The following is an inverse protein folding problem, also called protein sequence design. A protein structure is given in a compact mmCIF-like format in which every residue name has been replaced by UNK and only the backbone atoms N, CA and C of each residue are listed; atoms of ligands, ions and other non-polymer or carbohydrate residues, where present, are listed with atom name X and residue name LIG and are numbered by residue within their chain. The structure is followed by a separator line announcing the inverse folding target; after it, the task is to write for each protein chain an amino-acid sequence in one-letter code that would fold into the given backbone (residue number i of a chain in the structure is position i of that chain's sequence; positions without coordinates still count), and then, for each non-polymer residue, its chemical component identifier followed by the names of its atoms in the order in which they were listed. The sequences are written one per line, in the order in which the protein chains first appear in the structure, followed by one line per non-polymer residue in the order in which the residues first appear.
data_IF_306016142487
#
_entry.id   IF_306016142487
#
_cell.length_a   1.000
_cell.length_b   1.000
_cell.length_c   1.000
_cell.angle_alpha   90.00
_cell.angle_beta   90.00
_cell.angle_gamma   90.00
#
_symmetry.space_group_name_H-M   'P 1'
#
loop_
_entity.id
_entity.type
_entity.pdbx_description
1 polymer ?
#
# COMPACT_ATOMS: atom_id res chain seq x y z
N UNK A 1 18.90 -24.26 3.95
CA UNK A 1 19.00 -24.86 2.42
C UNK A 1 20.09 -26.17 2.56
N UNK A 2 20.75 -26.05 3.12
CA UNK A 2 21.59 -27.64 3.18
C UNK A 2 20.39 -28.88 2.69
N UNK A 3 19.20 -29.15 3.35
CA UNK A 3 18.33 -30.18 3.41
C UNK A 3 17.60 -29.92 2.11
N UNK A 4 17.13 -28.94 1.66
CA UNK A 4 16.36 -28.59 -0.08
C UNK A 4 17.43 -29.36 -0.86
N UNK A 5 18.97 -29.12 -0.68
CA UNK A 5 19.79 -30.38 -1.54
C UNK A 5 20.04 -31.38 -1.59
N UNK A 6 20.22 -31.70 -0.19
CA UNK A 6 19.94 -33.17 0.59
C UNK A 6 18.74 -33.50 -0.46
N UNK A 7 17.48 -33.48 0.34
CA UNK A 7 16.35 -34.25 0.20
C UNK A 7 15.51 -33.30 -1.00
N UNK A 8 15.90 -33.37 -2.36
CA UNK A 8 15.29 -32.75 -3.19
C UNK A 8 13.06 -33.47 -3.32
N UNK A 9 13.21 -34.33 -3.33
CA UNK A 9 11.46 -35.16 -3.24
C UNK A 9 11.20 -35.51 -1.78
N UNK A 10 11.64 -34.47 -0.93
CA UNK A 10 10.99 -34.28 0.64
C UNK A 10 9.67 -34.18 0.40
N UNK A 11 8.82 -34.71 1.29
CA UNK A 11 7.19 -34.06 1.52
C UNK A 11 7.19 -33.04 2.40
N UNK A 12 8.52 -32.50 2.77
CA UNK A 12 8.23 -31.22 3.60
C UNK A 12 8.97 -30.47 2.62
N UNK A 13 9.59 -30.53 1.99
CA UNK A 13 10.25 -29.55 0.30
C UNK A 13 9.70 -27.74 0.84
N UNK A 14 8.44 -28.07 0.33
CA UNK A 14 7.44 -27.10 0.72
C UNK A 14 7.76 -25.99 1.95
N UNK A 15 7.61 -26.60 3.29
CA UNK A 15 7.64 -26.41 4.41
C UNK A 15 9.12 -25.70 4.53
N UNK A 16 10.43 -26.82 3.74
CA UNK A 16 11.50 -26.22 3.73
C UNK A 16 12.07 -24.56 3.05
N UNK A 17 11.41 -25.01 1.71
CA UNK A 17 11.62 -23.60 1.19
C UNK A 17 10.27 -22.07 1.90
N UNK A 18 9.87 -22.45 2.80
CA UNK A 18 8.89 -21.44 3.43
C UNK A 18 10.20 -21.05 4.49
N UNK A 19 10.24 -21.91 5.41
CA UNK A 19 11.75 -21.55 6.68
C UNK A 19 12.77 -20.89 5.91
N UNK A 20 13.42 -21.02 4.69
CA UNK A 20 14.65 -20.74 3.85
C UNK A 20 14.06 -19.43 3.28
N UNK A 21 12.80 -19.27 2.85
CA UNK A 21 12.31 -17.78 2.51
C UNK A 21 12.49 -16.93 3.48
N UNK A 22 12.23 -17.28 4.53
CA UNK A 22 11.66 -16.37 5.69
C UNK A 22 12.86 -15.72 6.33
N UNK A 23 13.69 -17.18 6.58
CA UNK A 23 15.13 -16.80 6.98
C UNK A 23 16.08 -15.74 6.20
N UNK A 24 15.94 -15.91 4.76
CA UNK A 24 16.64 -14.75 3.75
C UNK A 24 16.22 -13.17 3.68
N UNK A 25 14.51 -13.46 4.01
CA UNK A 25 14.10 -12.20 3.97
C UNK A 25 14.20 -11.09 5.33
N UNK A 26 14.84 -12.17 6.53
CA UNK A 26 15.36 -11.59 7.55
C UNK A 26 16.41 -11.15 7.23
N UNK A 27 17.48 -11.58 6.76
CA UNK A 27 18.91 -11.09 6.63
C UNK A 27 19.12 -10.21 5.44
N UNK A 28 17.26 -9.33 4.94
CA UNK A 28 17.40 -9.00 3.29
C UNK A 28 17.95 -9.15 2.18
N UNK A 29 17.89 -10.30 1.75
CA UNK A 29 18.54 -10.84 1.23
C UNK A 29 17.08 -11.56 -0.03
N UNK A 30 16.26 -10.22 -0.02
CA UNK A 30 14.95 -10.40 -1.18
C UNK A 30 14.76 -11.79 -2.25
N UNK A 31 16.03 -11.38 -2.83
CA UNK A 31 15.76 -12.35 -3.88
C UNK A 31 15.91 -13.06 -3.99
N UNK A 32 16.84 -14.04 -2.93
CA UNK A 32 16.75 -15.51 -2.91
C UNK A 32 15.45 -15.50 -1.91
N UNK A 33 15.06 -14.42 -1.30
CA UNK A 33 13.86 -15.60 -0.40
C UNK A 33 12.89 -15.39 -1.52
N UNK A 34 12.07 -14.68 -2.40
CA UNK A 34 11.81 -15.04 -3.36
C UNK A 34 11.82 -15.93 -4.42
N UNK A 35 13.02 -16.28 -4.64
CA UNK A 35 13.21 -17.51 -5.26
C UNK A 35 12.83 -18.92 -4.30
N UNK A 36 13.07 -18.84 -2.84
CA UNK A 36 12.23 -20.39 -2.52
C UNK A 36 10.72 -19.88 -2.28
N UNK A 37 10.34 -18.68 -1.80
CA UNK A 37 8.47 -18.98 -1.85
C UNK A 37 7.97 -19.37 -3.38
N UNK A 38 8.84 -18.50 -4.08
CA UNK A 38 8.50 -19.25 -5.62
C UNK A 38 8.48 -20.80 -6.24
N UNK A 39 9.59 -21.00 -5.39
CA UNK A 39 9.96 -23.22 -5.43
C UNK A 39 8.92 -23.49 -4.42
N UNK A 40 8.56 -23.28 -3.55
CA UNK A 40 7.22 -23.88 -2.34
C UNK A 40 6.09 -23.82 -2.76
N UNK A 41 5.73 -22.56 -3.70
CA UNK A 41 4.45 -22.38 -4.09
C UNK A 41 4.19 -23.52 -5.52
N UNK A 42 5.45 -24.20 -6.17
CA UNK A 42 5.32 -25.31 -7.25
C UNK A 42 5.10 -26.85 -6.56
N UNK A 43 5.03 -27.03 -5.32
CA UNK A 43 5.01 -28.33 -4.65
C UNK A 43 3.81 -28.68 -4.67
N UNK A 44 3.89 -29.93 -5.09
CA UNK A 44 2.13 -30.62 -5.51
C UNK A 44 1.60 -31.07 -3.79
N UNK A 45 2.37 -31.13 -2.86
CA UNK A 45 1.61 -30.98 -1.27
C UNK A 45 1.33 -30.15 -0.58
N UNK A 46 1.30 -28.92 -1.21
CA UNK A 46 1.65 -27.56 -0.45
C UNK A 46 0.15 -27.67 0.19
N UNK A 47 0.37 -27.55 1.77
CA UNK A 47 -0.80 -27.45 2.54
C UNK A 47 -1.51 -26.20 2.64
N UNK A 48 -3.16 -25.55 2.36
CA UNK A 48 -3.74 -24.74 2.04
C UNK A 48 -2.92 -23.60 3.31
N UNK A 49 -2.46 -23.47 3.92
CA UNK A 49 -2.24 -22.77 5.77
C UNK A 49 -1.05 -22.20 4.87
N UNK A 50 0.16 -22.89 4.25
CA UNK A 50 1.75 -22.72 3.88
C UNK A 50 1.78 -21.94 2.37
N UNK A 51 0.70 -22.67 1.64
CA UNK A 51 0.39 -21.41 0.35
C UNK A 51 -0.20 -20.28 0.74
N UNK A 52 -1.55 -20.15 1.26
CA UNK A 52 -1.58 -18.79 1.95
C UNK A 52 -0.25 -17.50 2.15
N UNK A 53 0.16 -18.63 3.02
CA UNK A 53 1.30 -17.45 3.89
C UNK A 53 2.74 -16.89 2.33
N UNK A 54 2.72 -18.28 1.87
CA UNK A 54 4.37 -18.15 0.37
C UNK A 54 3.28 -17.14 -0.85
N UNK A 55 2.17 -17.22 -0.67
CA UNK A 55 1.66 -16.61 -1.34
C UNK A 55 1.78 -14.95 -1.23
N UNK A 56 1.25 -14.56 0.12
CA UNK A 56 1.45 -13.48 0.60
C UNK A 56 2.39 -13.04 0.55
N UNK A 57 3.60 -13.07 1.30
CA UNK A 57 5.10 -13.03 1.20
C UNK A 57 5.21 -12.80 0.15
N UNK A 58 4.94 -13.31 -1.27
CA UNK A 58 5.85 -12.96 -2.35
C UNK A 58 5.00 -12.01 -2.98
N UNK A 59 3.92 -12.03 -2.89
CA UNK A 59 3.20 -10.43 -3.35
C UNK A 59 3.85 -9.53 -2.78
N UNK A 60 3.99 -9.22 -1.36
CA UNK A 60 4.59 -8.32 -0.51
C UNK A 60 6.02 -7.82 -0.95
N UNK A 61 6.69 -9.07 -1.13
CA UNK A 61 7.80 -8.84 -1.57
C UNK A 61 8.61 -8.27 -2.93
N UNK A 62 7.50 -8.94 -3.86
CA UNK A 62 7.45 -8.43 -5.53
C UNK A 62 6.56 -6.47 -5.50
N UNK A 63 5.43 -6.56 -4.44
CA UNK A 63 5.78 -5.09 -4.46
C UNK A 63 6.76 -4.09 -4.00
N UNK A 64 7.32 -4.59 -2.62
CA UNK A 64 8.58 -3.93 -2.58
C UNK A 64 9.66 -3.75 -2.76
N UNK A 65 10.26 -4.83 -3.85
CA UNK A 65 10.97 -4.60 -5.02
C UNK A 65 10.62 -3.90 -6.18
N UNK A 66 9.48 -3.42 -6.34
CA UNK A 66 8.89 -2.45 -7.72
C UNK A 66 8.65 -3.38 -8.42
N UNK A 67 8.17 -4.79 -8.45
CA UNK A 67 7.65 -5.95 -9.91
C UNK A 67 6.19 -5.83 -9.19
N UNK A 68 5.80 -4.85 -9.67
CA UNK A 68 4.36 -4.36 -9.42
C UNK A 68 3.78 -5.29 -10.74
N UNK A 69 3.88 -5.68 -11.97
CA UNK A 69 3.56 -6.43 -12.73
C UNK A 69 3.18 -7.97 -11.74
N UNK A 70 4.06 -8.49 -11.58
CA UNK A 70 3.72 -9.75 -10.50
C UNK A 70 3.32 -9.55 -9.45
N UNK A 71 3.56 -8.25 -8.92
CA UNK A 71 2.81 -8.02 -7.15
C UNK A 71 1.45 -8.29 -7.18
N UNK A 72 0.89 -7.45 -8.50
CA UNK A 72 -0.80 -7.67 -8.90
C UNK A 72 -0.98 -9.07 -9.33
N UNK A 73 -0.08 -9.29 -10.09
CA UNK A 73 -0.53 -10.77 -10.25
C UNK A 73 -0.77 -12.01 -9.02
N UNK A 74 0.30 -12.01 -8.09
CA UNK A 74 0.51 -12.99 -6.82
C UNK A 74 -0.79 -12.35 -5.80
N UNK A 75 -1.30 -11.08 -5.67
CA UNK A 75 -2.83 -10.39 -5.14
C UNK A 75 -3.58 -10.99 -5.40
N UNK A 76 -3.77 -11.24 -6.79
CA UNK A 76 -4.94 -11.13 -7.81
C UNK A 76 -5.14 -12.73 -7.21
N UNK A 77 -4.19 -13.55 -7.75
CA UNK A 77 -4.01 -15.09 -7.32
C UNK A 77 -4.47 -15.13 -5.47
N UNK A 78 -3.76 -14.60 -4.50
CA UNK A 78 -4.06 -14.97 -3.11
C UNK A 78 -5.60 -14.67 -2.68
N UNK A 79 -6.35 -13.51 -3.43
CA UNK A 79 -7.87 -12.93 -3.37
C UNK A 79 -8.63 -14.50 -4.40
N UNK A 80 -8.42 -14.79 -5.04
CA UNK A 80 -9.09 -15.93 -6.05
C UNK A 80 -8.90 -17.22 -5.03
N UNK A 81 -7.76 -17.85 -4.47
CA UNK A 81 -7.65 -18.98 -3.52
C UNK A 81 -7.92 -18.58 -2.31
N UNK A 82 -7.60 -17.58 -1.38
CA UNK A 82 -8.29 -17.62 -0.25
C UNK A 82 -9.30 -16.27 0.03
N UNK A 83 -10.72 -16.23 -0.09
CA UNK A 83 -11.39 -15.47 0.23
C UNK A 83 -11.75 -14.73 1.02
N UNK A 84 -11.57 -15.68 2.29
CA UNK A 84 -12.25 -16.03 3.60
C UNK A 84 -10.77 -15.26 4.06
N UNK A 85 -9.69 -15.29 3.75
CA UNK A 85 -8.70 -14.73 4.46
C UNK A 85 -8.75 -13.91 4.93
N UNK A 86 -8.20 -13.97 6.60
CA UNK A 86 -7.57 -12.53 7.31
C UNK A 86 -6.79 -11.44 6.52
N UNK A 87 -5.99 -11.89 5.87
CA UNK A 87 -4.98 -10.86 4.68
C UNK A 87 -5.61 -10.74 3.84
N UNK A 88 -7.12 -10.58 3.09
CA UNK A 88 -7.98 -10.23 1.84
C UNK A 88 -7.77 -8.52 1.48
N UNK A 89 -8.10 -7.98 2.53
CA UNK A 89 -7.67 -6.71 2.66
C UNK A 89 -6.49 -6.33 2.12
N UNK A 90 -5.78 -6.24 3.32
CA UNK A 90 -4.39 -6.42 2.88
C UNK A 90 -3.98 -6.86 1.25
N UNK A 91 -4.03 -7.90 0.47
CA UNK A 91 -4.52 -8.51 -0.69
C UNK A 91 -4.63 -7.38 -1.79
N UNK A 92 -6.28 -6.86 -1.49
CA UNK A 92 -6.98 -6.05 -2.27
C UNK A 92 -6.23 -4.96 -2.31
N UNK A 93 -5.79 -4.40 -1.28
CA UNK A 93 -4.52 -3.06 -1.24
C UNK A 93 -3.85 -3.24 -2.29
N UNK A 94 -2.76 -4.00 -1.99
CA UNK A 94 -1.54 -4.42 -2.69
C UNK A 94 -2.00 -4.28 -3.80
N UNK A 95 -2.87 -5.53 -4.18
CA UNK A 95 -3.00 -5.32 -5.69
C UNK A 95 -3.54 -3.94 -6.61
N UNK A 96 -4.62 -3.36 -6.09
CA UNK A 96 -4.86 -1.87 -6.19
C UNK A 96 -3.62 -0.86 -6.44
N UNK A 97 -2.53 -1.00 -5.27
CA UNK A 97 -1.32 -0.31 -4.96
C UNK A 97 -0.24 -0.64 -6.43
N UNK A 98 -0.35 -2.07 -6.68
CA UNK A 98 0.34 -2.30 -7.83
C UNK A 98 0.02 -1.95 -9.42
N UNK A 99 -1.48 -1.99 -9.19
CA UNK A 99 -1.94 -0.99 -10.48
C UNK A 99 -1.57 0.77 -10.73
N UNK A 100 -1.66 1.05 -9.40
CA UNK A 100 -1.36 2.52 -8.91
C UNK A 100 0.14 2.80 -9.52
N UNK A 101 0.99 2.04 -9.26
CA UNK A 101 2.65 1.80 -9.20
C UNK A 101 3.01 1.15 -10.69
N UNK A 102 2.08 0.70 -11.28
CA UNK A 102 2.32 0.83 -13.07
C UNK A 102 1.46 1.87 -13.95
N UNK A 103 1.35 2.52 -13.93
CA UNK A 103 0.61 3.60 -14.18
C UNK A 103 -0.49 3.23 -15.03
N UNK A 104 -1.17 3.17 -13.86
CA UNK A 104 -2.89 2.41 -14.21
C UNK A 104 -3.63 3.16 -12.94
N UNK A 105 -3.63 4.34 -12.66
CA UNK A 105 -4.27 5.18 -11.54
C UNK A 105 -5.99 4.87 -11.57
N UNK A 106 -6.91 4.63 -13.01
CA UNK A 106 -7.94 4.69 -13.29
C UNK A 106 -8.38 3.07 -12.97
N UNK A 107 -7.46 2.51 -13.43
CA UNK A 107 -7.76 0.56 -12.52
C UNK A 107 -7.51 0.17 -11.38
N UNK A 108 -6.22 0.95 -10.68
CA UNK A 108 -6.32 1.43 -9.14
C UNK A 108 -7.29 1.74 -8.50
N UNK A 109 -7.96 2.83 -8.82
CA UNK A 109 -9.12 3.18 -7.63
C UNK A 109 -10.16 2.42 -8.39
N UNK A 110 -10.60 1.95 -8.94
CA UNK A 110 -11.82 0.42 -9.13
C UNK A 110 -11.03 -0.21 -8.21
N UNK A 111 -10.07 -0.58 -8.20
CA UNK A 111 -10.04 -1.97 -7.38
C UNK A 111 -9.51 -1.62 -5.89
N UNK A 112 -9.46 0.17 -5.31
CA UNK A 112 -9.25 0.06 -4.07
C UNK A 112 -10.88 0.21 -3.75
N UNK A 113 -12.06 0.66 -4.54
CA UNK A 113 -13.29 0.90 -4.49
C UNK A 113 -13.56 -0.37 -3.28
N UNK A 114 -13.70 -1.61 -3.14
CA UNK A 114 -14.29 -2.86 -2.25
C UNK A 114 -13.98 -2.41 -1.07
N UNK A 115 -12.14 -2.06 -0.88
CA UNK A 115 -12.29 -1.76 0.65
C UNK A 115 -12.98 -0.10 1.08
N UNK A 116 -13.43 0.70 -0.04
CA UNK A 116 -14.52 1.74 0.74
C UNK A 116 -15.77 1.76 0.94
N UNK A 117 -16.24 0.85 -0.06
CA UNK A 117 -17.55 0.24 0.18
C UNK A 117 -18.80 -0.86 1.62
N UNK A 118 -17.49 -0.89 2.45
CA UNK A 118 -18.11 -1.57 3.33
C UNK A 118 -17.85 -0.28 4.61
N UNK A 119 -19.23 0.25 4.82
CA UNK A 119 -19.53 1.06 5.94
C UNK A 119 -19.40 0.22 7.74
N UNK A 120 -19.37 -1.42 7.23
CA UNK A 120 -19.09 -1.76 8.30
C UNK A 120 -17.66 -1.89 9.18
N UNK A 121 -16.60 -1.86 7.90
CA UNK A 121 -15.46 -2.10 8.44
C UNK A 121 -14.50 -0.79 8.09
N UNK A 122 -14.47 0.07 9.32
CA UNK A 122 -13.47 0.99 8.92
C UNK A 122 -12.00 1.00 9.79
N UNK A 123 -11.22 0.42 8.64
CA UNK A 123 -9.50 -0.08 9.33
C UNK A 123 -8.81 0.52 8.39
N UNK A 124 -7.18 0.37 8.41
CA UNK A 124 -6.40 0.61 7.97
C UNK A 124 -6.20 1.31 6.77
N UNK A 125 -6.50 -0.21 6.05
CA UNK A 125 -6.62 -0.77 4.60
C UNK A 125 -7.75 0.66 3.85
N UNK A 126 -9.28 0.58 4.65
CA UNK A 126 -10.10 2.08 4.14
C UNK A 126 -9.26 3.05 4.31
N UNK A 127 -8.72 3.41 5.10
CA UNK A 127 -7.70 4.55 5.11
C UNK A 127 -7.29 4.95 3.92
N UNK A 128 -6.38 4.08 4.32
CA UNK A 128 -4.96 3.83 2.99
C UNK A 128 -5.78 4.09 1.66
N UNK A 129 -6.63 3.20 1.52
CA UNK A 129 -7.51 2.72 -0.12
C UNK A 129 -7.99 3.96 0.08
N UNK A 130 -8.72 4.88 0.82
CA UNK A 130 -9.24 6.35 0.01
C UNK A 130 -8.05 7.38 0.29
N UNK A 131 -7.14 7.45 0.84
CA UNK A 131 -6.02 8.37 0.65
C UNK A 131 -5.56 8.18 -0.74
N UNK A 132 -4.99 6.45 -1.24
CA UNK A 132 -4.48 6.53 -2.69
C UNK A 132 -5.52 6.82 -3.44
N UNK A 133 -7.18 6.76 -3.27
CA UNK A 133 -7.57 6.73 -4.24
C UNK A 133 -7.57 8.85 -4.65
N UNK A 134 -6.98 9.57 -3.57
CA UNK A 134 -7.05 10.76 -4.35
C UNK A 134 -5.58 11.16 -4.58
N UNK A 135 -4.68 10.16 -4.01
CA UNK A 135 -3.24 10.68 -5.13
C UNK A 135 -3.40 10.40 -6.13
N UNK A 136 -4.25 9.18 -6.49
CA UNK A 136 -4.84 8.51 -7.88
C UNK A 136 -5.47 9.72 -8.71
N UNK A 137 -6.12 10.62 -8.35
CA UNK A 137 -7.13 11.56 -9.15
C UNK A 137 -6.20 13.07 -9.17
N UNK A 138 -5.15 12.83 -8.02
CA UNK A 138 -4.45 14.15 -8.43
C UNK A 138 -3.42 14.04 -9.59
N UNK A 139 -3.07 12.73 -9.51
CA UNK A 139 -2.10 12.53 -10.53
C UNK A 139 -2.50 12.22 -12.21
N UNK A 140 -3.72 12.02 -12.06
CA UNK A 140 -4.84 12.22 -13.05
C UNK A 140 -4.79 13.74 -13.23
N UNK A 141 -4.78 14.86 -12.86
CA UNK A 141 -5.17 16.24 -12.56
C UNK A 141 -6.64 16.48 -12.48
N UNK A 142 -7.18 15.37 -11.86
CA UNK A 142 -8.38 15.56 -11.09
C UNK A 142 -8.57 16.14 -9.88
N UNK A 143 -8.42 17.13 -9.59
CA UNK A 143 -8.05 18.03 -8.48
C UNK A 143 -9.61 17.98 -7.65
N UNK A 144 -10.89 18.19 -8.28
CA UNK A 144 -11.73 18.45 -7.57
C UNK A 144 -12.24 16.95 -6.36
N UNK A 145 -12.16 15.92 -7.77
CA UNK A 145 -12.04 14.34 -6.94
C UNK A 145 -11.34 14.36 -5.73
N UNK A 146 -9.85 14.52 -6.34
CA UNK A 146 -8.70 14.46 -5.13
C UNK A 146 -9.11 15.09 -3.55
N UNK A 147 -9.66 16.58 -3.96
CA UNK A 147 -9.33 17.12 -2.55
C UNK A 147 -10.56 16.53 -1.82
N UNK A 148 -12.21 16.32 -2.69
CA UNK A 148 -12.82 15.50 -2.02
C UNK A 148 -12.47 14.22 -1.13
N UNK A 149 -11.40 13.58 -1.91
CA UNK A 149 -11.37 12.07 -1.38
C UNK A 149 -10.25 12.37 -0.09
N UNK A 150 -9.66 13.63 0.03
CA UNK A 150 -9.00 13.91 0.90
C UNK A 150 -9.33 14.18 2.22
N UNK A 151 -10.71 15.66 1.73
CA UNK A 151 -11.22 15.82 3.02
C UNK A 151 -12.06 14.76 3.57
N UNK A 152 -12.34 13.82 2.78
CA UNK A 152 -12.50 12.32 3.35
C UNK A 152 -12.07 11.63 4.31
N UNK A 153 -10.61 11.51 4.05
CA UNK A 153 -9.55 11.50 5.41
C UNK A 153 -9.60 11.64 6.16
N UNK A 154 -9.79 13.68 5.92
CA UNK A 154 -9.82 14.41 7.44
C UNK A 154 -11.01 14.52 8.15
N UNK A 155 -12.11 14.08 8.04
CA UNK A 155 -13.36 14.31 8.69
C UNK A 155 -13.65 12.91 9.07
N UNK A 156 -13.49 11.72 8.14
CA UNK A 156 -14.24 10.83 8.42
C UNK A 156 -13.37 9.92 9.26
N UNK A 157 -11.67 9.90 9.29
CA UNK A 157 -11.15 8.99 10.23
C UNK A 157 -10.50 9.38 11.37
N UNK A 158 -11.03 9.75 12.48
CA UNK A 158 -10.99 10.48 13.41
C UNK A 158 -9.70 9.53 14.15
N UNK A 159 -9.74 8.33 14.25
CA UNK A 159 -8.69 7.09 15.03
C UNK A 159 -7.67 7.44 14.62
N UNK A 160 -7.14 7.85 13.53
CA UNK A 160 -6.17 8.45 12.32
C UNK A 160 -5.70 9.10 12.43
N UNK A 161 -5.11 10.34 13.24
CA UNK A 161 -4.47 11.49 13.24
C UNK A 161 -3.61 11.55 11.61
N UNK A 162 -2.98 11.17 11.91
CA UNK A 162 -1.44 10.71 11.13
C UNK A 162 -2.25 10.71 9.63
N UNK A 163 -3.07 10.28 9.39
CA UNK A 163 -3.90 10.00 8.56
C UNK A 163 -4.25 11.02 7.87
N UNK A 164 -5.25 12.29 8.79
CA UNK A 164 -5.73 13.33 9.06
C UNK A 164 -5.22 13.84 8.47
N UNK A 165 -4.19 14.34 9.21
CA UNK A 165 -3.00 15.26 9.00
C UNK A 165 -2.81 15.46 7.65
N UNK A 166 -2.33 13.83 7.10
CA UNK A 166 -1.91 14.13 5.55
C UNK A 166 -2.46 14.23 4.60
N UNK A 167 -4.02 13.97 4.64
CA UNK A 167 -5.08 14.41 4.08
C UNK A 167 -4.71 15.96 3.83
N UNK A 168 -5.15 16.37 4.95
CA UNK A 168 -5.14 18.06 4.88
C UNK A 168 -3.82 19.17 4.28
N UNK A 169 -2.81 17.98 4.38
CA UNK A 169 -0.94 18.27 3.69
C UNK A 169 -1.41 18.58 2.16
N UNK A 170 -2.42 17.14 1.55
CA UNK A 170 -2.48 16.90 0.52
C UNK A 170 -3.55 17.72 -0.22
N UNK A 171 -4.35 18.09 0.16
CA UNK A 171 -5.08 19.12 -0.08
C UNK A 171 -4.58 20.71 -0.55
N UNK A 172 -3.37 21.00 0.60
CA UNK A 172 -2.80 22.39 0.37
C UNK A 172 -1.47 21.98 -0.97
N UNK A 173 -1.00 20.64 -1.22
CA UNK A 173 -0.67 20.15 -2.64
C UNK A 173 -1.45 20.44 -3.58
N UNK A 174 -2.85 19.69 -3.94
CA UNK A 174 -3.25 20.15 -4.69
C UNK A 174 -4.22 21.83 -5.49
N UNK A 175 -3.96 22.44 -3.88
CA UNK A 175 -4.19 23.43 -4.33
C UNK A 175 -3.21 24.43 -5.15
N UNK A 176 -1.74 24.19 -4.58
CA UNK A 176 -0.62 24.56 -4.92
C UNK A 176 -0.75 23.84 -6.84
N UNK A 177 -1.05 22.90 -6.72
CA UNK A 177 -0.99 22.47 -8.70
C UNK A 177 -1.91 23.46 -9.16
N UNK A 178 -3.40 24.04 -8.36
CA UNK A 178 -4.06 24.85 -9.01
C UNK A 178 -3.90 26.56 -8.69
N UNK A 179 -2.82 26.51 -8.58
CA UNK A 179 -2.31 28.11 -8.21
C UNK A 179 -2.91 28.81 -7.30
N UNK A 180 -3.52 28.43 -6.52
CA UNK A 180 -4.56 28.90 -5.04
C UNK A 180 -3.34 28.63 -4.06
N UNK A 181 -2.32 29.63 -4.23
CA UNK A 181 -1.36 29.87 -3.19
C UNK A 181 -1.36 30.24 -1.64
N UNK A 182 -2.79 31.22 -1.71
CA UNK A 182 -3.49 31.71 -0.21
C UNK A 182 -4.09 30.39 0.13
N UNK A 183 -4.71 29.76 -0.43
CA UNK A 183 -5.04 28.87 0.37
C UNK A 183 -4.83 27.57 0.60
N UNK A 184 -3.63 26.94 -0.12
CA UNK A 184 -2.37 26.34 0.29
C UNK A 184 -2.08 26.69 1.59
N UNK A 185 -1.59 27.80 1.98
CA UNK A 185 -0.89 27.87 3.35
C UNK A 185 -1.91 28.41 4.40
N UNK A 186 -3.24 28.49 3.88
CA UNK A 186 -3.84 28.38 5.49
C UNK A 186 -3.93 26.52 5.27
N UNK A 187 -3.98 25.88 4.51
CA UNK A 187 -3.86 24.22 4.56
C UNK A 187 -2.91 23.76 5.01
N UNK A 188 -1.78 24.23 5.09
CA UNK A 188 -0.41 24.20 5.58
C UNK A 188 -0.43 24.28 7.22
N UNK A 189 -0.85 25.83 7.27
CA UNK A 189 -0.94 26.01 8.95
C UNK A 189 -1.77 25.13 9.86
N UNK A 190 -3.55 24.88 8.79
CA UNK A 190 -3.76 23.77 9.91
C UNK A 190 -3.37 22.46 10.19
N UNK A 191 -2.43 21.69 9.36
CA UNK A 191 -2.08 20.72 9.67
C UNK A 191 -0.66 20.79 11.22
N UNK A 192 -0.28 22.09 10.94
CA UNK A 192 1.16 22.43 11.91
C UNK A 192 0.46 22.78 13.19
N UNK A 193 -1.03 23.34 13.45
CA UNK A 193 -1.44 23.81 14.15
C UNK A 193 -2.65 22.39 14.99
N UNK A 194 -2.99 21.72 14.19
CA UNK A 194 -4.12 20.77 14.81
C UNK A 194 -2.92 19.41 14.89
N UNK A 195 -1.85 18.97 14.69
CA UNK A 195 -0.96 17.75 14.30
C UNK A 195 0.28 18.12 14.39
N UNK A 196 0.88 19.03 15.43
CA UNK A 196 1.88 19.36 15.78
C UNK A 196 3.09 18.11 15.70
N UNK A 197 2.96 17.56 16.19
CA UNK A 197 3.55 16.26 16.52
C UNK A 197 3.86 15.04 14.79
N UNK A 198 2.89 15.15 14.19
CA UNK A 198 2.72 14.37 12.88
C UNK A 198 3.79 15.03 11.67
N UNK A 199 4.81 13.78 10.86
CA UNK A 199 5.46 14.32 9.99
C UNK A 199 4.48 15.08 8.95
N UNK A 200 3.70 15.03 9.06
CA UNK A 200 2.72 16.20 7.78
C UNK A 200 3.34 17.51 7.91
N UNK A 201 3.78 17.70 9.65
CA UNK A 201 3.63 19.10 10.15
C UNK A 201 5.21 19.12 9.43
N UNK A 202 5.92 18.82 9.81
CA UNK A 202 7.22 18.81 9.28
C UNK A 202 7.25 19.34 7.35
N UNK A 203 6.64 18.63 7.34
CA UNK A 203 6.90 18.94 5.50
C UNK A 203 5.93 20.16 5.28
N UNK A 204 4.41 20.51 6.05
CA UNK A 204 3.92 21.23 5.76
C UNK A 204 4.83 22.51 6.56
N UNK A 205 5.50 23.00 6.97
CA UNK A 205 6.34 23.88 7.68
C UNK A 205 7.41 23.96 6.27
N UNK A 206 7.77 22.78 5.92
CA UNK A 206 8.73 22.94 4.39
C UNK A 206 7.85 23.92 3.59
N UNK A 207 6.37 23.33 3.24
CA UNK A 207 5.71 24.02 2.32
C UNK A 207 6.07 25.66 2.26
N UNK A 208 5.50 25.85 3.73
CA UNK A 208 5.69 27.51 3.68
C UNK A 208 6.77 28.14 3.55
N UNK A 209 8.01 27.94 3.64
CA UNK A 209 9.24 28.14 3.43
C UNK A 209 9.23 28.50 2.69
N UNK A 210 9.31 27.58 1.67
CA UNK A 210 9.58 27.48 0.19
C UNK A 210 8.69 28.98 -0.37
N UNK A 211 7.41 29.06 -0.27
CA UNK A 211 6.21 29.98 -0.55
C UNK A 211 6.11 31.38 -0.07
N UNK A 212 6.93 31.28 1.31
CA UNK A 212 7.58 33.04 1.15
C UNK A 212 9.18 33.13 0.74
N UNK A 213 9.86 32.16 0.13
CA UNK A 213 11.12 32.69 -0.97
C UNK A 213 10.87 32.87 -2.15
N UNK A 214 9.67 32.49 -2.71
CA UNK A 214 9.60 32.35 -4.06
C UNK A 214 8.04 33.48 -4.67
N UNK A 215 8.05 34.52 -3.46
CA UNK A 215 7.32 35.44 -3.28
C UNK A 215 7.47 36.83 -3.50
#
# INVERSE_FOLDING_TARGET
EELLIKYPDSKLRASMCFQAGESRYKLKETVIALTHFAEGMKQDNLKPVLAESMLMRLAEMQSSTADHPSAYKSYRNFINRFPESRWKRNAQFGLAWSLENSDKPGEAIRNYAPLLESDKVVDLWTVRARFQTGECYFNMQKYEEAVKEFLNVEIQYKKYPAWQAKGILEIGRVLLAQNKRGDAKERFKDVITRYPNEKAAIVARQYLDQLRTSG
#
